data_IF_797473395103
#
_entry.id   IF_797473395103
#
_cell.length_a   1.000
_cell.length_b   1.000
_cell.length_c   1.000
_cell.angle_alpha   90.00
_cell.angle_beta   90.00
_cell.angle_gamma   90.00
#
_symmetry.space_group_name_H-M   'P 1'
#
loop_
_entity.id
_entity.type
_entity.pdbx_description
1 polymer ?
#
# COMPACT_ATOMS: atom_id res chain seq x y z
N UNK A 1 -24.39 -14.36 -27.65
CA UNK A 1 -22.98 -13.69 -27.61
C UNK A 1 -22.37 -14.96 -27.99
N UNK A 2 -21.05 -14.77 -28.21
CA UNK A 2 -19.71 -15.64 -28.87
C UNK A 2 -18.96 -16.07 -27.80
N UNK A 3 -18.56 -17.41 -27.10
CA UNK A 3 -17.81 -17.39 -26.60
C UNK A 3 -16.58 -16.44 -27.16
N UNK A 4 -15.93 -15.74 -26.50
CA UNK A 4 -14.36 -15.09 -26.83
C UNK A 4 -13.27 -16.42 -26.92
N UNK A 5 -12.13 -16.26 -28.18
CA UNK A 5 -11.39 -17.40 -28.31
C UNK A 5 -10.53 -17.81 -27.30
N UNK A 6 -10.67 -18.72 -26.85
CA UNK A 6 -9.46 -18.56 -25.75
C UNK A 6 -8.02 -18.45 -26.07
N UNK A 7 -6.81 -18.31 -24.98
CA UNK A 7 -5.31 -18.43 -25.25
C UNK A 7 -4.92 -19.72 -24.64
N UNK A 8 -4.46 -19.88 -26.07
CA UNK A 8 -3.36 -21.35 -25.81
C UNK A 8 -2.32 -20.58 -24.48
N UNK A 9 -1.73 -22.20 -24.78
CA UNK A 9 -0.22 -22.27 -23.78
C UNK A 9 0.67 -20.98 -23.94
N UNK A 10 0.96 -21.07 -25.76
CA UNK A 10 2.20 -20.85 -25.87
C UNK A 10 1.85 -18.81 -26.26
N UNK A 11 0.32 -18.70 -26.15
CA UNK A 11 0.44 -17.33 -26.33
C UNK A 11 0.32 -16.37 -24.71
N UNK A 12 0.03 -17.76 -23.59
CA UNK A 12 0.31 -17.08 -22.44
C UNK A 12 1.72 -17.19 -21.91
N UNK A 13 2.90 -17.70 -22.68
CA UNK A 13 4.10 -17.76 -21.98
C UNK A 13 4.78 -16.71 -22.87
N UNK A 14 4.02 -16.31 -24.24
CA UNK A 14 4.50 -14.94 -25.17
C UNK A 14 4.14 -13.77 -23.90
N UNK A 15 2.78 -13.56 -23.35
CA UNK A 15 2.40 -12.44 -22.62
C UNK A 15 3.13 -12.56 -21.19
N UNK A 16 3.64 -13.72 -20.72
CA UNK A 16 4.28 -13.43 -19.43
C UNK A 16 5.51 -13.56 -19.96
N UNK A 17 6.28 -13.55 -20.75
CA UNK A 17 7.83 -13.23 -21.36
C UNK A 17 7.48 -11.25 -21.41
N UNK A 18 6.73 -10.96 -22.33
CA UNK A 18 6.51 -9.71 -22.35
C UNK A 18 6.82 -8.43 -21.32
N UNK A 19 5.67 -9.62 -20.29
CA UNK A 19 5.82 -8.94 -18.73
C UNK A 19 6.70 -8.21 -18.04
N UNK A 20 8.03 -9.69 -18.05
CA UNK A 20 9.18 -9.55 -17.35
C UNK A 20 10.13 -8.53 -18.70
N UNK A 21 9.93 -8.71 -19.34
CA UNK A 21 10.90 -7.24 -20.16
C UNK A 21 10.30 -5.93 -19.65
N UNK A 22 8.58 -5.82 -19.69
CA UNK A 22 8.04 -4.64 -19.04
C UNK A 22 7.66 -4.27 -17.57
N UNK A 23 8.70 -5.23 -16.74
CA UNK A 23 8.25 -5.01 -15.30
C UNK A 23 8.01 -4.10 -15.02
N UNK A 24 7.90 -2.61 -15.35
CA UNK A 24 7.04 -1.39 -14.76
C UNK A 24 5.98 -1.61 -14.67
N UNK A 25 5.03 -2.68 -15.06
CA UNK A 25 3.70 -2.95 -15.20
C UNK A 25 3.09 -3.52 -13.64
N UNK A 26 4.32 -4.20 -13.29
CA UNK A 26 4.37 -4.82 -12.02
C UNK A 26 5.01 -3.66 -10.81
N UNK A 27 5.36 -2.91 -10.82
CA UNK A 27 5.62 -1.98 -9.69
C UNK A 27 4.79 -1.77 -8.86
N UNK A 28 4.86 -1.45 -7.72
CA UNK A 28 3.80 -1.30 -6.62
C UNK A 28 3.95 0.24 -6.15
N UNK A 29 4.58 1.29 -6.88
CA UNK A 29 4.38 2.72 -7.06
C UNK A 29 2.95 2.99 -7.61
N UNK A 30 2.46 4.03 -6.46
CA UNK A 30 1.30 4.40 -6.73
C UNK A 30 1.46 6.27 -7.68
N UNK A 31 2.61 7.03 -8.02
CA UNK A 31 2.65 8.27 -8.18
C UNK A 31 1.41 8.41 -9.62
N UNK A 32 1.16 9.47 -9.85
CA UNK A 32 0.36 9.90 -10.79
C UNK A 32 1.88 9.42 -12.41
N UNK A 33 3.15 9.68 -12.01
CA UNK A 33 3.62 9.29 -13.33
C UNK A 33 3.97 7.82 -13.94
N UNK A 34 3.96 7.24 -12.19
CA UNK A 34 3.87 5.88 -12.80
C UNK A 34 2.52 5.04 -13.27
N UNK A 35 1.85 5.45 -13.10
CA UNK A 35 0.29 5.06 -14.11
C UNK A 35 0.26 5.51 -15.10
N UNK A 36 0.58 6.64 -15.81
CA UNK A 36 0.77 6.99 -16.81
C UNK A 36 2.07 6.10 -17.23
N UNK A 37 3.26 5.57 -17.31
CA UNK A 37 4.10 4.82 -17.29
C UNK A 37 3.66 3.50 -17.71
N UNK A 38 3.07 2.69 -16.54
CA UNK A 38 2.34 1.24 -16.55
C UNK A 38 1.31 1.56 -18.20
N UNK A 39 0.58 2.67 -17.91
CA UNK A 39 -0.46 2.35 -19.44
C UNK A 39 0.35 2.43 -20.83
N UNK A 40 1.44 3.09 -20.89
CA UNK A 40 1.88 3.21 -22.09
C UNK A 40 2.47 1.79 -22.05
N UNK A 41 3.41 1.38 -21.08
CA UNK A 41 4.06 -0.40 -21.38
C UNK A 41 2.98 -1.37 -21.69
N UNK A 42 1.75 -1.24 -21.12
CA UNK A 42 1.20 -2.20 -21.42
C UNK A 42 0.31 -2.17 -22.91
N UNK A 43 0.40 -0.82 -23.72
CA UNK A 43 -0.14 -0.58 -24.60
C UNK A 43 1.01 -1.02 -25.54
N UNK A 44 2.39 -0.84 -25.51
CA UNK A 44 3.72 -1.65 -26.03
C UNK A 44 3.64 -3.09 -25.69
N UNK A 45 3.09 -4.02 -24.70
CA UNK A 45 3.15 -4.96 -24.36
C UNK A 45 2.14 -5.45 -25.52
N UNK A 46 1.08 -4.61 -25.50
CA UNK A 46 0.21 -5.45 -26.23
C UNK A 46 0.27 -5.14 -28.07
N UNK A 47 1.14 -4.17 -28.12
CA UNK A 47 1.31 -4.17 -29.74
C UNK A 47 2.59 -5.00 -30.13
N UNK A 48 3.60 -5.48 -29.01
CA UNK A 48 4.49 -6.28 -29.41
C UNK A 48 3.61 -7.71 -29.38
N UNK A 49 2.71 -7.89 -28.77
CA UNK A 49 2.03 -9.66 -28.68
C UNK A 49 1.74 -9.44 -29.56
N UNK A 50 1.09 -8.42 -30.20
CA UNK A 50 0.16 -8.73 -31.70
C UNK A 50 1.13 -8.52 -32.88
N UNK A 51 2.17 -8.35 -32.56
CA UNK A 51 2.91 -8.32 -33.82
C UNK A 51 3.78 -9.86 -34.10
N UNK A 52 4.11 -10.47 -32.92
CA UNK A 52 5.16 -11.89 -32.84
C UNK A 52 4.11 -12.90 -33.05
N UNK A 53 2.58 -12.79 -32.87
CA UNK A 53 1.93 -13.74 -32.73
C UNK A 53 1.23 -14.05 -34.15
N UNK A 54 0.77 -15.80 -34.53
CA UNK A 54 0.24 -16.27 -35.46
C UNK A 54 -1.38 -16.35 -34.78
N UNK A 55 -1.95 -15.44 -33.91
CA UNK A 55 -2.86 -15.28 -32.67
C UNK A 55 -3.81 -14.23 -33.72
N UNK A 56 -5.47 -14.43 -32.79
CA UNK A 56 -5.86 -13.24 -33.30
C UNK A 56 -5.24 -12.08 -32.51
N UNK A 57 -6.01 -11.02 -33.37
CA UNK A 57 -5.71 -9.90 -32.50
C UNK A 57 -6.45 -9.35 -31.44
N UNK A 58 -5.61 -9.02 -30.17
CA UNK A 58 -6.40 -8.87 -28.76
C UNK A 58 -6.00 -7.28 -28.56
N UNK A 59 -7.58 -6.85 -27.49
CA UNK A 59 -7.56 -5.77 -27.47
C UNK A 59 -6.70 -5.78 -25.79
N UNK A 60 -6.07 -4.45 -25.59
CA UNK A 60 -5.20 -4.67 -24.43
C UNK A 60 -5.75 -4.76 -22.84
N UNK A 61 -7.39 -4.83 -23.08
CA UNK A 61 -8.05 -5.12 -22.08
C UNK A 61 -8.01 -6.82 -21.55
N UNK A 62 -8.16 -7.39 -22.84
CA UNK A 62 -8.15 -8.52 -22.97
C UNK A 62 -6.44 -9.18 -22.81
N UNK A 63 -5.66 -8.42 -23.03
CA UNK A 63 -4.35 -8.73 -22.64
C UNK A 63 -3.99 -8.80 -20.98
N UNK A 64 -4.54 -7.83 -20.33
CA UNK A 64 -3.92 -7.17 -19.73
C UNK A 64 -5.22 -8.22 -18.19
N UNK A 65 -6.17 -8.80 -19.19
CA UNK A 65 -7.26 -9.96 -17.97
C UNK A 65 -6.52 -11.06 -18.60
N UNK A 66 -5.68 -11.57 -19.73
CA UNK A 66 -5.01 -12.86 -19.76
C UNK A 66 -4.18 -12.49 -18.68
N UNK A 67 -3.42 -12.06 -18.45
CA UNK A 67 -1.93 -11.50 -17.19
C UNK A 67 -2.42 -11.67 -15.96
N UNK A 68 -3.91 -11.00 -15.55
CA UNK A 68 -4.30 -11.13 -14.17
C UNK A 68 -4.92 -12.37 -14.12
N UNK A 69 -5.76 -13.58 -14.75
CA UNK A 69 -6.04 -14.78 -14.63
C UNK A 69 -4.49 -15.85 -14.95
N UNK A 70 -3.31 -15.03 -15.65
CA UNK A 70 -2.08 -16.48 -15.13
C UNK A 70 -2.11 -16.41 -13.87
N UNK A 71 -2.23 -14.90 -13.04
CA UNK A 71 -1.34 -14.74 -11.62
C UNK A 71 -2.50 -15.11 -10.63
N UNK A 72 -3.73 -15.01 -11.09
CA UNK A 72 -4.54 -15.55 -9.90
C UNK A 72 -4.96 -16.98 -10.01
N UNK A 73 -4.86 -17.68 -11.32
CA UNK A 73 -4.27 -19.15 -11.08
C UNK A 73 -3.27 -19.80 -10.55
N UNK A 74 -2.09 -19.31 -10.59
CA UNK A 74 -1.00 -19.59 -10.01
C UNK A 74 -0.71 -19.11 -8.46
N UNK A 75 -1.65 -18.02 -7.75
CA UNK A 75 -1.71 -17.64 -6.29
C UNK A 75 -2.48 -18.96 -6.27
N UNK A 76 -3.31 -19.55 -6.44
CA UNK A 76 -4.43 -20.87 -6.32
C UNK A 76 -3.59 -22.04 -6.14
N UNK A 77 -3.23 -22.45 -7.32
CA UNK A 77 -1.90 -23.58 -7.63
C UNK A 77 -1.09 -23.48 -5.85
N UNK A 78 -0.77 -22.40 -5.35
CA UNK A 78 -0.03 -22.10 -4.75
C UNK A 78 -0.42 -22.47 -3.51
N UNK A 79 -1.40 -21.66 -3.40
CA UNK A 79 -2.59 -21.60 -2.11
C UNK A 79 -2.94 -23.06 -1.61
N UNK A 80 -3.78 -23.59 -2.60
CA UNK A 80 -3.83 -25.19 -2.98
C UNK A 80 -3.05 -26.48 -2.50
N UNK A 81 -1.56 -25.84 -2.82
CA UNK A 81 -0.72 -26.59 -2.54
C UNK A 81 0.22 -26.13 -0.68
N UNK A 82 0.05 -25.45 -0.36
CA UNK A 82 0.39 -24.82 0.64
C UNK A 82 -1.27 -25.56 1.80
N UNK A 83 -2.12 -25.51 1.75
CA UNK A 83 -3.57 -25.72 2.28
C UNK A 83 -3.11 -27.23 2.67
N UNK A 84 -2.79 -27.96 1.43
CA UNK A 84 -2.53 -29.31 1.42
C UNK A 84 -1.62 -29.80 2.50
N UNK A 85 -0.76 -29.27 2.17
CA UNK A 85 0.38 -29.34 3.58
C UNK A 85 0.15 -29.55 4.83
N UNK A 86 -0.46 -28.84 5.30
CA UNK A 86 -1.43 -28.01 6.53
C UNK A 86 -1.90 -29.67 7.03
N UNK A 87 -2.55 -29.99 5.82
CA UNK A 87 -3.73 -31.09 6.22
C UNK A 87 -3.15 -32.07 7.17
N UNK A 88 -3.29 -32.33 8.62
CA UNK A 88 -2.95 -33.55 9.44
C UNK A 88 -4.06 -34.17 9.39
N UNK A 89 -3.68 -35.88 8.61
CA UNK A 89 -4.77 -36.57 9.07
C UNK A 89 -4.60 -37.73 8.00
N UNK A 90 -3.58 -39.10 7.88
CA UNK A 90 -3.00 -39.72 7.23
C UNK A 90 -3.08 -39.33 5.70
N UNK A 91 -3.74 -38.43 5.10
CA UNK A 91 -3.99 -38.44 3.52
C UNK A 91 -3.12 -39.08 2.69
N UNK A 92 -3.55 -38.80 1.18
CA UNK A 92 -2.64 -39.43 0.50
C UNK A 92 -1.12 -38.25 -0.03
N UNK A 93 0.26 -38.62 -0.26
CA UNK A 93 0.81 -37.89 -0.92
C UNK A 93 0.74 -36.41 -1.44
N UNK A 94 1.18 -35.43 -0.91
CA UNK A 94 1.04 -34.09 -1.95
C UNK A 94 2.13 -33.89 -2.69
N UNK A 95 1.47 -34.36 -3.97
CA UNK A 95 2.03 -34.14 -5.17
C UNK A 95 2.82 -32.49 -5.39
N UNK A 96 4.78 -32.36 -5.12
CA UNK A 96 4.89 -31.06 -5.31
C UNK A 96 4.69 -30.35 -6.61
N UNK A 97 4.07 -29.68 -6.16
CA UNK A 97 4.08 -28.32 -6.97
C UNK A 97 5.02 -27.50 -8.00
N UNK A 98 4.74 -28.39 -9.38
CA UNK A 98 5.40 -27.43 -10.15
C UNK A 98 6.09 -25.96 -9.80
N UNK A 99 7.97 -25.53 -9.87
CA UNK A 99 8.20 -24.33 -9.86
C UNK A 99 7.70 -23.77 -11.08
N UNK A 100 7.37 -22.66 -11.00
CA UNK A 100 7.58 -21.80 -12.24
C UNK A 100 8.05 -19.98 -11.47
N UNK A 101 9.00 -20.04 -11.49
CA UNK A 101 9.68 -19.14 -11.18
C UNK A 101 9.22 -17.42 -11.96
N UNK A 102 9.02 -17.36 -13.19
CA UNK A 102 8.73 -16.26 -14.49
C UNK A 102 7.47 -16.26 -13.51
N UNK A 103 6.71 -16.49 -13.10
CA UNK A 103 5.18 -16.04 -12.43
C UNK A 103 5.11 -15.92 -10.82
N UNK A 104 5.90 -16.86 -10.28
CA UNK A 104 6.08 -16.74 -9.01
C UNK A 104 6.40 -15.60 -8.23
N UNK A 105 7.73 -15.12 -9.03
CA UNK A 105 7.73 -13.29 -8.66
C UNK A 105 6.70 -12.40 -8.76
N UNK A 106 5.46 -12.90 -9.08
CA UNK A 106 4.71 -11.78 -9.59
C UNK A 106 3.36 -12.21 -9.05
N UNK A 107 3.20 -13.44 -7.75
CA UNK A 107 1.99 -13.99 -7.46
C UNK A 107 1.28 -13.00 -5.87
N UNK A 108 2.67 -12.41 -5.46
CA UNK A 108 2.87 -11.61 -4.15
C UNK A 108 1.91 -12.36 -3.01
N UNK A 109 2.11 -13.74 -2.81
CA UNK A 109 2.00 -14.28 -1.72
C UNK A 109 2.46 -13.99 -0.61
N UNK A 110 1.82 -13.76 0.65
CA UNK A 110 2.50 -13.36 1.86
C UNK A 110 2.63 -14.48 2.29
N UNK A 111 4.22 -14.77 2.16
CA UNK A 111 4.91 -15.75 3.41
C UNK A 111 4.84 -15.50 4.58
N UNK A 112 3.94 -16.38 5.35
CA UNK A 112 3.35 -16.12 6.37
C UNK A 112 4.82 -15.84 7.50
N UNK A 113 4.53 -15.58 7.99
CA UNK A 113 5.61 -14.94 9.11
C UNK A 113 6.31 -16.07 10.00
N UNK A 114 6.79 -16.94 9.97
CA UNK A 114 7.31 -18.14 11.04
C UNK A 114 6.81 -17.64 12.33
N UNK A 115 6.09 -18.51 13.05
CA UNK A 115 5.08 -17.90 14.35
C UNK A 115 4.49 -17.55 14.88
N UNK A 116 3.70 -16.61 13.34
CA UNK A 116 2.73 -15.43 13.47
C UNK A 116 1.32 -16.45 14.18
N UNK A 117 0.84 -16.50 15.20
CA UNK A 117 0.11 -16.53 16.38
C UNK A 117 -1.56 -15.32 15.10
N UNK A 118 -2.50 -16.39 15.01
CA UNK A 118 -3.59 -15.89 14.64
C UNK A 118 -3.91 -14.99 15.97
N UNK A 119 -4.67 -13.94 15.49
CA UNK A 119 -5.57 -12.99 16.24
C UNK A 119 -6.47 -13.83 17.25
N UNK A 120 -6.72 -14.97 16.73
CA UNK A 120 -8.16 -15.80 17.50
C UNK A 120 -7.48 -17.09 18.18
N UNK A 121 -6.27 -16.95 18.35
CA UNK A 121 -5.50 -17.99 19.09
C UNK A 121 -5.01 -17.23 20.53
N UNK A 122 -6.07 -17.39 21.66
CA UNK A 122 -5.54 -16.97 23.02
C UNK A 122 -4.54 -17.93 23.80
N UNK A 123 -2.91 -17.70 23.88
CA UNK A 123 -2.54 -18.17 24.41
C UNK A 123 -2.64 -17.94 25.82
N UNK A 124 -2.21 -19.00 27.30
CA UNK A 124 -2.66 -19.17 28.47
C UNK A 124 -2.09 -19.95 29.01
N UNK A 125 -0.89 -19.23 29.50
CA UNK A 125 0.23 -19.68 30.87
C UNK A 125 -0.14 -20.58 31.98
N UNK A 126 -0.56 -21.64 31.79
CA UNK A 126 -0.78 -22.41 33.65
C UNK A 126 -0.16 -21.85 34.24
N UNK A 127 -0.25 -22.15 35.94
CA UNK A 127 0.15 -21.92 36.53
C UNK A 127 1.81 -23.41 36.64
N UNK A 128 1.58 -24.29 36.66
CA UNK A 128 2.98 -24.86 35.99
C UNK A 128 4.26 -24.69 34.70
N UNK A 129 3.52 -23.47 34.40
CA UNK A 129 4.13 -22.64 33.20
C UNK A 129 4.67 -23.64 32.04
N UNK A 130 3.06 -24.71 31.47
CA UNK A 130 2.68 -25.15 30.66
C UNK A 130 2.16 -24.24 29.46
N UNK A 131 2.14 -24.39 28.46
CA UNK A 131 1.34 -22.91 27.36
C UNK A 131 -0.11 -23.96 27.04
N UNK A 132 -1.36 -23.03 27.29
CA UNK A 132 -2.12 -24.22 27.19
C UNK A 132 -2.99 -23.00 25.55
N UNK A 133 -3.51 -23.51 24.50
CA UNK A 133 -3.89 -23.00 23.41
C UNK A 133 -5.21 -23.47 23.44
N UNK A 134 -6.24 -22.34 23.63
CA UNK A 134 -8.01 -22.43 23.05
C UNK A 134 -8.22 -22.15 21.81
N UNK A 135 -8.57 -22.68 21.12
CA UNK A 135 -9.44 -22.02 20.14
C UNK A 135 -11.12 -22.11 20.71
N UNK A 136 -11.47 -20.83 20.87
CA UNK A 136 -12.93 -21.10 21.11
C UNK A 136 -13.96 -21.62 19.80
N UNK A 137 -14.22 -22.57 19.88
CA UNK A 137 -15.17 -22.77 18.84
C UNK A 137 -16.22 -21.89 19.15
N UNK A 138 -16.99 -20.71 18.55
CA UNK A 138 -17.92 -20.45 18.63
C UNK A 138 -19.21 -20.80 17.90
N UNK A 139 -19.90 -21.99 18.59
CA UNK A 139 -21.08 -22.71 17.86
C UNK A 139 -21.81 -21.65 18.15
N UNK A 140 -22.03 -20.92 16.55
CA UNK A 140 -23.34 -20.33 16.56
C UNK A 140 -23.49 -19.18 15.78
N UNK A 141 -23.35 -19.45 14.55
CA UNK A 141 -23.63 -18.41 13.35
C UNK A 141 -24.05 -18.94 11.61
N UNK A 142 -25.06 -19.51 11.57
CA UNK A 142 -26.22 -19.97 10.22
C UNK A 142 -25.22 -19.56 9.17
N UNK A 143 -25.07 -20.84 8.05
CA UNK A 143 -24.72 -20.60 6.99
C UNK A 143 -25.68 -20.14 6.21
N UNK A 144 -24.85 -18.89 5.40
CA UNK A 144 -25.48 -18.47 4.03
C UNK A 144 -24.49 -18.11 3.21
N UNK A 145 -23.96 -18.88 1.95
CA UNK A 145 -23.56 -18.70 1.02
C UNK A 145 -23.78 -17.40 0.38
N UNK A 146 -22.92 -16.13 0.29
CA UNK A 146 -22.48 -15.29 -0.82
C UNK A 146 -21.70 -15.91 -1.92
N UNK A 147 -21.82 -15.91 -3.02
CA UNK A 147 -21.63 -16.13 -4.36
C UNK A 147 -21.00 -14.50 -4.64
N UNK A 148 -19.87 -14.04 -4.51
CA UNK A 148 -20.03 -12.58 -4.46
C UNK A 148 -18.73 -12.75 -6.03
N UNK A 149 -19.41 -12.09 -6.91
CA UNK A 149 -19.66 -12.04 -8.24
C UNK A 149 -19.79 -10.57 -8.79
N UNK A 150 -18.68 -10.09 -8.31
CA UNK A 150 -18.18 -8.40 -8.84
C UNK A 150 -18.45 -8.48 -10.19
N UNK A 151 -19.47 -7.17 -10.72
CA UNK A 151 -19.29 -6.84 -11.31
C UNK A 151 -19.32 -5.30 -10.75
N UNK A 152 -18.06 -4.97 -11.71
CA UNK A 152 -17.58 -3.48 -12.12
C UNK A 152 -18.64 -3.13 -12.94
N UNK A 153 -19.62 -1.91 -12.73
CA UNK A 153 -20.04 -0.81 -13.62
C UNK A 153 -19.46 0.13 -13.22
N UNK A 154 -18.78 0.33 -14.27
CA UNK A 154 -18.07 2.40 -14.75
C UNK A 154 -19.59 2.63 -14.45
N UNK A 155 -19.75 3.81 -13.68
CA UNK A 155 -20.40 5.23 -14.21
C UNK A 155 -20.16 5.50 -15.82
N UNK A 156 -21.47 5.52 -16.42
CA UNK A 156 -21.34 6.89 -17.32
C UNK A 156 -22.95 7.52 -17.11
N UNK A 157 -22.58 9.20 -17.22
CA UNK A 157 -23.09 10.58 -16.61
C UNK A 157 -24.59 10.19 -17.38
N UNK A 158 -25.64 10.93 -16.53
CA UNK A 158 -26.70 11.33 -16.88
C UNK A 158 -26.92 11.87 -17.91
N UNK A 159 -27.68 10.77 -18.63
CA UNK A 159 -29.01 12.34 -19.69
C UNK A 159 -29.80 12.11 -19.39
N UNK A 160 -31.24 13.05 -18.78
CA UNK A 160 -32.26 12.86 -18.39
C UNK A 160 -33.70 13.19 -20.01
N UNK A 161 -34.29 12.17 -20.58
CA UNK A 161 -35.47 12.68 -20.87
C UNK A 161 -36.46 11.62 -21.21
N UNK A 162 -37.91 12.27 -20.28
CA UNK A 162 -39.26 11.78 -20.44
C UNK A 162 -39.91 11.34 -22.12
N UNK A 163 -40.63 10.05 -22.16
CA UNK A 163 -41.95 10.10 -22.84
C UNK A 163 -42.85 8.87 -22.35
N UNK A 164 -44.01 8.93 -22.17
CA UNK A 164 -45.04 8.09 -21.56
C UNK A 164 -45.40 6.97 -22.62
N UNK A 165 -46.10 6.21 -22.20
CA UNK A 165 -47.24 5.14 -22.75
C UNK A 165 -46.72 3.27 -23.20
N UNK A 166 -47.20 2.85 -22.75
CA UNK A 166 -48.98 1.98 -22.52
C UNK A 166 -48.70 0.63 -21.82
N UNK A 167 -49.68 0.72 -20.62
CA UNK A 167 -49.84 -0.74 -19.81
C UNK A 167 -49.89 -1.97 -21.08
N UNK A 168 -49.61 -2.93 -19.86
CA UNK A 168 -49.88 -4.22 -20.51
C UNK A 168 -49.61 -5.45 -19.13
N UNK A 169 -50.85 -5.93 -18.63
CA UNK A 169 -50.72 -6.31 -17.20
C UNK A 169 -49.80 -8.06 -17.48
N UNK A 170 -48.92 -8.39 -16.73
CA UNK A 170 -48.75 -9.60 -16.13
C UNK A 170 -48.64 -10.16 -14.45
N UNK A 171 -49.37 -11.12 -14.21
CA UNK A 171 -49.70 -11.40 -12.74
C UNK A 171 -48.48 -11.58 -11.71
N UNK A 172 -47.89 -11.27 -11.19
CA UNK A 172 -46.79 -11.93 -10.07
C UNK A 172 -47.04 -11.56 -8.56
N UNK A 173 -47.31 -12.17 -7.83
CA UNK A 173 -47.30 -12.63 -6.64
C UNK A 173 -46.59 -11.86 -5.37
N UNK A 174 -47.75 -11.79 -4.43
CA UNK A 174 -47.68 -10.92 -3.34
C UNK A 174 -46.36 -11.27 -2.61
N UNK A 175 -45.09 -12.08 -2.94
CA UNK A 175 -44.34 -12.08 -1.96
C UNK A 175 -42.54 -11.67 -1.86
N UNK A 176 -42.37 -10.81 -3.31
CA UNK A 176 -41.22 -10.21 -4.21
C UNK A 176 -41.33 -8.70 -2.97
N UNK A 177 -42.22 -8.37 -2.70
CA UNK A 177 -41.99 -7.03 -2.60
C UNK A 177 -41.15 -6.88 -1.09
N UNK A 178 -40.57 -7.70 -0.17
CA UNK A 178 -40.28 -7.04 1.02
C UNK A 178 -39.17 -8.03 1.22
N UNK A 179 -38.55 -8.51 0.29
CA UNK A 179 -37.22 -8.88 -0.24
C UNK A 179 -36.20 -7.72 -1.24
N UNK A 180 -37.03 -7.20 -1.60
CA UNK A 180 -36.48 -6.17 -2.23
C UNK A 180 -35.94 -4.52 -1.63
N UNK A 181 -37.00 -4.41 -0.45
CA UNK A 181 -36.70 -3.82 0.37
C UNK A 181 -35.88 -4.13 1.54
N UNK A 182 -35.52 -4.79 2.12
CA UNK A 182 -34.43 -5.30 2.59
C UNK A 182 -32.97 -5.33 2.16
N UNK A 183 -33.41 -5.94 1.19
CA UNK A 183 -31.34 -5.57 0.41
C UNK A 183 -31.78 -4.08 0.33
N UNK A 184 -32.00 -3.39 0.02
CA UNK A 184 -32.19 -1.90 -0.59
C UNK A 184 -31.29 -1.01 0.37
N UNK A 185 -32.42 -1.58 1.76
CA UNK A 185 -32.03 -0.97 3.12
C UNK A 185 -30.66 -0.93 3.91
N UNK A 186 -30.02 -2.46 3.70
CA UNK A 186 -28.76 -2.86 3.95
C UNK A 186 -27.88 -2.42 2.90
N UNK A 187 -27.88 -2.04 1.62
CA UNK A 187 -27.27 -1.32 0.78
C UNK A 187 -26.96 -0.45 1.10
N UNK A 188 -28.18 0.72 1.27
CA UNK A 188 -27.96 2.13 1.81
C UNK A 188 -27.49 2.33 3.01
N UNK A 189 -27.51 1.01 4.07
CA UNK A 189 -26.78 1.58 5.18
C UNK A 189 -24.94 1.08 5.34
N UNK A 190 -24.80 0.04 4.42
CA UNK A 190 -23.31 -0.01 4.10
C UNK A 190 -22.83 0.91 3.02
N UNK A 191 -23.48 1.67 2.32
CA UNK A 191 -23.45 3.05 2.13
C UNK A 191 -22.93 3.99 2.65
N UNK A 192 -24.02 4.02 4.07
CA UNK A 192 -23.66 5.20 5.08
C UNK A 192 -22.22 4.76 5.82
N UNK A 193 -22.48 3.78 6.47
CA UNK A 193 -21.13 3.20 7.10
C UNK A 193 -19.81 3.29 6.66
N UNK A 194 -19.68 3.27 4.87
CA UNK A 194 -18.61 3.33 4.20
C UNK A 194 -18.24 4.90 4.37
N UNK A 195 -19.51 5.87 4.13
CA UNK A 195 -19.14 6.95 3.79
C UNK A 195 -18.43 7.66 5.20
N UNK A 196 -19.07 6.95 6.59
CA UNK A 196 -18.49 7.50 8.07
C UNK A 196 -17.11 7.00 7.97
N UNK A 197 -16.83 5.46 7.47
CA UNK A 197 -15.66 4.85 7.10
C UNK A 197 -14.93 6.27 7.00
N UNK A 198 -14.66 6.43 5.63
CA UNK A 198 -14.16 7.35 4.67
C UNK A 198 -13.74 9.11 5.28
N UNK A 199 -14.91 9.32 6.26
CA UNK A 199 -15.07 11.12 6.02
C UNK A 199 -13.62 11.22 7.66
N UNK A 200 -14.29 9.60 8.81
CA UNK A 200 -12.77 9.46 9.78
C UNK A 200 -11.63 9.10 9.31
N UNK A 201 -11.87 8.52 8.21
CA UNK A 201 -10.50 8.37 7.83
C UNK A 201 -9.35 9.89 7.54
N UNK A 202 -10.38 10.56 6.40
CA UNK A 202 -10.05 11.79 5.78
C UNK A 202 -9.83 12.84 6.88
N UNK A 203 -10.34 12.82 8.30
CA UNK A 203 -10.35 13.15 9.46
C UNK A 203 -8.65 13.65 10.32
N UNK A 204 -8.89 11.72 9.92
CA UNK A 204 -7.59 11.40 11.13
C UNK A 204 -6.16 12.04 9.67
N UNK A 205 -6.35 11.85 8.58
CA UNK A 205 -5.33 12.14 8.50
C UNK A 205 -4.86 13.98 8.05
N UNK A 206 -6.24 14.27 7.83
CA UNK A 206 -6.23 16.38 8.00
C UNK A 206 -5.34 16.50 9.45
N UNK A 207 -5.99 15.60 10.51
CA UNK A 207 -5.53 15.96 12.06
C UNK A 207 -4.07 15.35 12.26
N UNK A 208 -3.72 14.19 11.30
CA UNK A 208 -1.92 13.87 11.02
C UNK A 208 -1.00 14.69 10.26
N UNK A 209 -1.80 15.24 9.23
CA UNK A 209 -1.14 16.16 8.89
C UNK A 209 -0.97 17.65 9.35
N UNK A 210 -1.79 18.06 10.11
CA UNK A 210 -1.98 19.09 11.41
C UNK A 210 -0.34 18.89 12.27
N UNK A 211 -0.65 17.63 12.71
CA UNK A 211 0.62 17.47 14.20
C UNK A 211 1.83 17.53 13.35
N UNK A 212 1.97 16.96 12.05
CA UNK A 212 3.30 16.98 11.38
C UNK A 212 3.67 18.23 10.95
N UNK A 213 3.35 18.74 10.97
CA UNK A 213 3.09 20.29 10.13
C UNK A 213 3.24 21.15 11.53
N UNK A 214 2.96 20.88 12.54
CA UNK A 214 3.46 21.62 13.82
C UNK A 214 4.44 21.05 14.36
N UNK A 215 5.16 19.81 14.25
CA UNK A 215 6.20 19.93 14.64
C UNK A 215 7.55 20.24 13.81
N UNK A 216 6.94 20.20 12.72
CA UNK A 216 8.34 21.06 11.47
C UNK A 216 8.27 22.41 11.90
N UNK A 217 7.68 23.18 12.37
CA UNK A 217 7.74 24.36 12.66
C UNK A 217 8.36 24.40 13.91
N UNK A 218 7.75 23.90 14.70
CA UNK A 218 8.69 23.79 16.51
C UNK A 218 9.86 23.49 15.91
N UNK A 219 10.77 22.34 15.36
CA UNK A 219 11.96 21.97 15.38
C UNK A 219 12.89 23.10 14.47
N UNK A 220 12.06 24.01 13.51
CA UNK A 220 12.68 25.20 12.76
C UNK A 220 12.85 26.16 13.58
N UNK A 221 11.80 26.23 14.81
CA UNK A 221 11.71 27.28 15.92
C UNK A 221 12.88 27.33 17.01
N UNK A 222 13.23 25.69 16.85
CA UNK A 222 13.72 25.49 18.11
C UNK A 222 15.30 25.35 17.43
N UNK A 223 15.76 25.20 16.43
CA UNK A 223 17.08 25.34 15.62
C UNK A 223 17.53 26.99 15.49
N UNK A 224 16.36 27.81 15.19
CA UNK A 224 16.81 29.14 15.30
C UNK A 224 17.11 29.73 16.43
N UNK A 225 16.58 29.59 17.30
CA UNK A 225 16.92 29.58 18.70
C UNK A 225 18.17 28.81 19.18
N UNK A 226 18.83 27.78 18.82
CA UNK A 226 19.92 27.45 18.81
C UNK A 226 21.04 28.01 18.02
N UNK A 227 20.57 28.46 16.87
CA UNK A 227 21.39 29.34 15.85
C UNK A 227 21.48 31.12 16.75
N UNK A 228 20.91 31.49 17.22
CA UNK A 228 21.02 32.61 18.06
C UNK A 228 21.79 32.50 18.98
N UNK A 229 21.03 31.52 19.92
CA UNK A 229 22.15 31.53 21.40
C UNK A 229 23.74 30.78 21.03
N UNK A 230 24.53 30.52 19.83
CA UNK A 230 25.37 30.26 19.01
C UNK A 230 26.33 31.47 19.17
N UNK A 231 25.80 32.51 18.09
CA UNK A 231 25.66 33.93 17.70
C UNK A 231 26.29 34.23 18.74
N UNK A 232 25.44 34.46 19.83
CA UNK A 232 25.61 35.10 20.83
C UNK A 232 27.07 34.79 21.74
N UNK A 233 27.52 33.38 21.69
CA UNK A 233 28.38 32.65 22.65
C UNK A 233 29.40 33.05 21.41
N UNK A 234 29.65 32.93 20.12
CA UNK A 234 30.92 33.72 19.47
C UNK A 234 31.20 34.75 19.59
N UNK A 235 30.29 35.76 19.51
CA UNK A 235 30.45 37.31 19.99
C UNK A 235 30.98 37.40 21.48
N UNK A 236 31.03 36.91 22.22
CA UNK A 236 31.05 36.82 23.86
C UNK A 236 32.82 36.18 23.88
N UNK A 237 32.82 35.47 23.02
CA UNK A 237 34.22 35.05 22.92
C UNK A 237 35.38 35.58 22.41
N UNK A 238 34.96 36.20 21.15
CA UNK A 238 35.33 37.41 20.40
C UNK A 238 35.78 38.17 21.10
N UNK A 239 34.91 38.98 21.10
CA UNK A 239 35.19 40.05 22.48
C UNK A 239 35.86 39.43 23.79
N UNK A 240 36.08 38.59 24.28
CA UNK A 240 36.93 38.41 25.24
C UNK A 240 38.39 37.91 24.93
N UNK A 241 38.43 37.66 23.56
CA UNK A 241 39.79 37.34 23.36
C UNK A 241 40.43 38.50 22.30
N UNK A 242 39.68 39.60 22.12
CA UNK A 242 40.52 41.02 21.85
C UNK A 242 40.41 41.45 23.47
N UNK A 243 39.78 41.31 24.31
CA UNK A 243 40.61 41.39 26.19
C UNK A 243 41.43 41.47 26.29
N UNK A 244 41.75 40.50 26.12
CA UNK A 244 43.34 39.87 26.62
C UNK A 244 44.43 39.81 26.01
N UNK A 245 43.98 40.15 24.66
CA UNK A 245 45.25 40.68 23.71
C UNK A 245 45.40 42.48 24.14
N UNK A 246 44.38 43.39 24.01
CA UNK A 246 44.67 44.53 24.73
C UNK A 246 44.99 44.68 25.76
N UNK A 247 45.07 43.47 26.83
CA UNK A 247 45.78 43.73 27.96
C UNK A 247 46.73 42.85 27.95
N UNK A 248 47.35 42.10 27.06
CA UNK A 248 48.97 42.03 26.75
C UNK A 248 49.42 42.94 25.54
N UNK A 249 48.88 43.36 25.26
CA UNK A 249 49.60 44.79 24.33
C UNK A 249 49.62 45.68 25.25
N UNK A 250 49.07 46.18 26.51
CA UNK A 250 49.05 46.93 27.75
C UNK A 250 49.91 46.84 28.36
N UNK A 251 50.34 45.64 28.88
CA UNK A 251 51.76 44.83 29.54
C UNK A 251 52.90 44.83 29.07
N UNK A 252 52.84 44.63 27.86
CA UNK A 252 53.79 44.70 26.77
C UNK A 252 54.85 46.00 26.47
N UNK A 253 53.61 47.08 26.67
CA UNK A 253 53.99 48.50 26.77
C UNK A 253 54.39 48.99 27.59
N UNK A 254 53.93 48.96 29.15
CA UNK A 254 53.95 49.33 30.24
C UNK A 254 55.73 48.49 30.70
N UNK A 255 56.26 47.79 30.26
CA UNK A 255 57.18 46.76 30.69
C UNK A 255 58.41 47.46 29.45
N UNK A 256 57.91 47.78 28.12
CA UNK A 256 59.30 48.86 27.50
C UNK A 256 59.25 50.12 28.14
N UNK A 257 58.25 50.81 28.41
CA UNK A 257 58.46 52.05 29.03
C UNK A 257 59.55 51.95 30.96
N UNK A 258 59.36 50.58 31.13
CA UNK A 258 60.25 50.46 32.03
C UNK A 258 61.57 49.98 31.80
N UNK A 259 61.85 49.42 30.77
CA UNK A 259 63.35 49.53 30.58
C UNK A 259 63.87 50.51 29.43
N UNK A 260 63.07 51.75 28.98
CA UNK A 260 63.60 52.75 28.94
C UNK A 260 64.18 53.46 30.00
N UNK A 261 63.12 53.42 30.77
CA UNK A 261 63.79 54.79 32.22
C UNK A 261 64.85 53.36 33.15
N UNK A 262 65.02 52.84 32.90
CA UNK A 262 66.25 51.57 33.36
C UNK A 262 67.28 52.04 32.15
N UNK A 263 67.32 52.25 31.49
CA UNK A 263 68.42 52.42 30.71
C UNK A 263 68.94 54.23 30.57
N UNK A 264 68.45 55.12 30.54
CA UNK A 264 68.42 56.28 30.57
C UNK A 264 68.92 57.09 32.33
N UNK A 265 68.68 55.89 33.06
CA UNK A 265 69.25 56.15 34.84
C UNK A 265 70.96 55.17 35.25
N UNK A 266 71.38 54.49 34.12
CA UNK A 266 72.60 54.53 34.12
C UNK A 266 73.90 55.11 33.50
#
# INVERSE_FOLDING_TARGET
>A
MGKGLAYSSTEKTLITELVQKHYIVENKKTDSTSIHEKNNAWEKITQEFNSMGNHPIRTLVQVKKCWNNIKTKRKSEITAHKQALLRTGGGPEVPKLLENPAIDQFANIALEIPGSIDSDVQCTVTPDGTLEFSCFDDENVSDSNDNDVQTFTKNIENEVTSKQFSNENVTRTKKEKQHHKINKLNFTSEISSRMERLENQKKNDEEMHGLLKQEILLKIENERELLKKRKVETEISENELNFQQERHQMEIETLKKRLIYDSDSN
#
